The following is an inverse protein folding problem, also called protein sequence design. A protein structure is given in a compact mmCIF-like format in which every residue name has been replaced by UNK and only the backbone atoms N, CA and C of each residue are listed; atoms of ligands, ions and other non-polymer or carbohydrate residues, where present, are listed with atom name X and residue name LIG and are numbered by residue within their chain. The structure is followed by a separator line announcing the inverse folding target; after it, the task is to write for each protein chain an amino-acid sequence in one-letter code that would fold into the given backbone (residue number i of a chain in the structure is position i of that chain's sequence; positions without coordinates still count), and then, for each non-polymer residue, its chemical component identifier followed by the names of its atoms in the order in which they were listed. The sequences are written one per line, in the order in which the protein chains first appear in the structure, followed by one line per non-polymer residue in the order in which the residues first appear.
data_IF_396004556693
#
_entry.id   IF_396004556693
#
_cell.length_a   1.000
_cell.length_b   1.000
_cell.length_c   1.000
_cell.angle_alpha   90.00
_cell.angle_beta   90.00
_cell.angle_gamma   90.00
#
_symmetry.space_group_name_H-M   'P 1'
#
loop_
_entity.id
_entity.type
_entity.pdbx_description
1 polymer ?
#
# COMPACT_ATOMS: atom_id res chain seq x y z
N UNK A 1 14.34 -11.17 13.36
CA UNK A 1 15.93 -10.96 12.14
C UNK A 1 15.02 -11.39 10.85
N UNK A 2 14.37 -10.46 9.86
CA UNK A 2 14.10 -11.04 8.62
C UNK A 2 15.43 -11.83 7.75
N UNK A 3 15.01 -12.87 7.43
CA UNK A 3 15.73 -13.54 6.25
C UNK A 3 16.11 -12.66 5.24
N UNK A 4 17.47 -12.85 4.76
CA UNK A 4 17.62 -11.59 3.32
C UNK A 4 16.85 -11.34 2.50
N UNK A 5 16.03 -10.80 2.73
CA UNK A 5 14.71 -10.13 1.47
C UNK A 5 16.13 -9.92 0.31
N UNK A 6 15.35 -10.60 -0.80
CA UNK A 6 16.14 -10.52 -2.44
C UNK A 6 16.38 -9.24 -2.79
N UNK A 7 17.56 -9.35 -3.54
CA UNK A 7 17.43 -8.34 -4.07
C UNK A 7 16.94 -7.71 -5.54
N UNK A 8 15.88 -6.87 -5.18
CA UNK A 8 14.79 -6.29 -6.55
C UNK A 8 15.11 -5.19 -6.86
N UNK A 9 15.00 -4.95 -7.88
CA UNK A 9 15.38 -3.12 -8.71
C UNK A 9 14.95 -1.80 -7.36
N UNK A 10 13.72 -2.39 -6.77
CA UNK A 10 13.54 -1.23 -5.84
C UNK A 10 14.45 -1.18 -5.00
N UNK A 11 14.94 -2.48 -4.18
CA UNK A 11 15.97 -2.32 -2.86
C UNK A 11 16.62 -1.23 -2.34
N UNK A 12 17.47 -0.60 -3.85
CA UNK A 12 18.09 0.84 -3.38
C UNK A 12 17.39 1.79 -3.69
N UNK A 13 15.97 2.15 -3.78
CA UNK A 13 15.26 3.20 -3.03
C UNK A 13 14.70 3.10 -1.77
N UNK A 14 14.32 2.02 -1.04
CA UNK A 14 14.08 1.35 -0.04
C UNK A 14 13.95 2.29 1.21
N UNK A 15 15.23 3.32 1.54
CA UNK A 15 15.50 3.93 2.36
C UNK A 15 15.26 4.81 1.73
N UNK A 16 15.50 5.30 1.19
CA UNK A 16 14.11 6.87 0.29
C UNK A 16 12.57 6.78 -0.01
N UNK A 17 11.87 5.90 0.01
CA UNK A 17 10.24 5.31 0.24
C UNK A 17 10.23 5.47 2.07
N UNK A 18 11.10 4.92 3.43
CA UNK A 18 10.76 4.97 4.13
C UNK A 18 11.02 6.46 4.93
N UNK A 19 12.13 7.46 4.29
CA UNK A 19 12.47 8.68 4.94
C UNK A 19 11.33 9.39 4.16
N UNK A 20 10.79 8.90 2.98
CA UNK A 20 9.30 10.05 2.73
C UNK A 20 8.70 9.80 3.16
N UNK A 21 7.94 8.70 3.52
CA UNK A 21 6.97 8.39 4.39
C UNK A 21 6.85 8.54 5.97
N UNK A 22 8.47 8.66 6.08
CA UNK A 22 8.12 9.46 7.61
C UNK A 22 7.63 10.86 7.73
N UNK A 23 8.27 11.32 6.91
CA UNK A 23 8.41 13.09 6.87
C UNK A 23 6.97 13.68 5.98
N UNK A 24 6.05 12.73 5.22
CA UNK A 24 5.47 13.17 4.87
C UNK A 24 4.30 11.67 4.96
N UNK A 25 2.74 12.35 4.95
CA UNK A 25 1.89 11.34 5.12
C UNK A 25 1.76 10.53 3.95
N UNK A 26 1.68 11.38 2.58
CA UNK A 26 1.30 10.83 1.17
C UNK A 26 2.33 10.74 0.46
N UNK A 27 2.68 9.97 -0.17
CA UNK A 27 3.68 9.54 -0.97
C UNK A 27 3.04 8.22 -2.72
N UNK A 28 3.53 8.93 -3.99
CA UNK A 28 3.31 8.66 -4.78
C UNK A 28 4.87 8.00 -5.29
N UNK A 29 4.96 6.59 -5.52
CA UNK A 29 5.78 5.84 -5.86
C UNK A 29 5.28 5.13 -7.61
N UNK A 30 6.37 5.74 -8.01
CA UNK A 30 6.62 5.58 -9.81
C UNK A 30 7.77 4.66 -9.73
N UNK A 31 7.43 3.19 -10.22
CA UNK A 31 8.67 2.62 -10.62
C UNK A 31 7.64 1.43 -11.61
N UNK A 32 8.55 0.87 -12.44
CA UNK A 32 8.00 0.56 -13.66
C UNK A 32 7.53 -1.01 -13.29
N UNK A 33 6.57 -1.92 -14.10
CA UNK A 33 6.45 -3.25 -13.72
C UNK A 33 7.63 -4.34 -13.66
N UNK A 34 7.02 -4.89 -12.70
CA UNK A 34 8.52 -5.92 -12.03
C UNK A 34 9.75 -5.27 -11.75
N UNK A 35 9.42 -3.93 -10.77
CA UNK A 35 10.39 -3.28 -10.36
C UNK A 35 10.27 -4.31 -8.80
N UNK A 36 9.76 -4.88 -8.29
CA UNK A 36 9.54 -5.62 -6.94
C UNK A 36 8.52 -4.74 -6.00
N UNK A 37 8.09 -3.12 -6.62
CA UNK A 37 6.89 -2.53 -5.48
C UNK A 37 6.63 -3.46 -4.62
N UNK A 38 4.97 -4.34 -5.14
CA UNK A 38 4.35 -5.12 -4.78
C UNK A 38 4.77 -6.29 -3.35
N UNK A 39 6.51 -6.52 -3.78
CA UNK A 39 6.91 -7.55 -2.81
C UNK A 39 8.19 -6.78 -1.84
N UNK A 40 8.53 -5.59 -2.02
CA UNK A 40 9.25 -5.44 -1.19
C UNK A 40 8.69 -3.95 -0.56
N UNK A 41 7.83 -3.24 -0.95
CA UNK A 41 7.81 -1.93 -0.19
C UNK A 41 7.05 -2.13 0.95
N UNK A 42 6.07 -2.91 0.61
CA UNK A 42 5.26 -3.18 2.29
C UNK A 42 5.90 -3.77 3.09
N UNK A 43 6.53 -5.32 2.89
CA UNK A 43 7.58 -5.47 3.84
C UNK A 43 8.42 -4.49 4.93
N UNK A 44 8.99 -3.58 3.76
CA UNK A 44 10.01 -2.57 4.42
C UNK A 44 9.33 -1.47 5.24
N UNK A 45 8.40 -1.54 5.26
CA UNK A 45 6.87 -0.33 5.86
C UNK A 45 7.02 -0.92 7.72
N UNK A 46 6.45 -2.18 7.33
CA UNK A 46 5.85 -3.05 8.54
C UNK A 46 6.48 -2.61 9.70
N UNK A 47 7.45 -2.17 9.91
CA UNK A 47 8.38 -2.07 11.24
C UNK A 47 8.97 -0.28 11.25
N UNK A 48 7.77 0.67 10.03
CA UNK A 48 8.12 1.90 10.08
C UNK A 48 7.44 2.04 12.24
N UNK A 49 8.18 3.22 12.28
CA UNK A 49 8.13 3.62 13.55
C UNK A 49 6.82 4.67 14.00
N UNK A 50 6.34 5.00 12.87
CA UNK A 50 5.18 5.89 12.51
C UNK A 50 3.83 5.06 12.47
N UNK A 51 3.88 3.79 12.14
CA UNK A 51 3.00 2.73 12.12
C UNK A 51 2.40 2.72 13.79
N UNK A 52 2.92 2.72 15.01
CA UNK A 52 3.02 2.60 16.75
C UNK A 52 1.87 1.37 16.73
N UNK A 53 2.66 0.45 15.67
CA UNK A 53 1.85 -1.21 15.62
C UNK A 53 0.39 -1.29 15.19
N UNK A 54 0.12 -0.16 14.25
CA UNK A 54 -1.25 -0.33 13.62
C UNK A 54 -1.15 -1.08 12.05
N UNK A 55 -2.01 -1.54 11.59
CA UNK A 55 -1.35 -2.43 10.65
C UNK A 55 -1.73 -2.39 9.18
N UNK A 56 -0.99 -2.55 7.91
CA UNK A 56 -0.87 -2.27 6.56
C UNK A 56 -1.98 -2.63 6.08
N UNK A 57 -2.51 -1.74 5.05
CA UNK A 57 -3.85 -2.29 3.99
C UNK A 57 -2.73 -2.07 2.84
N UNK A 58 -3.39 -2.93 1.99
CA UNK A 58 -2.51 -3.11 0.63
C UNK A 58 -3.84 -3.59 -0.79
N UNK A 59 -4.46 -2.45 -1.51
CA UNK A 59 -5.48 -2.64 -2.12
C UNK A 59 -4.55 -3.26 -3.50
N UNK A 60 -5.03 -4.48 -3.81
CA UNK A 60 -4.76 -4.67 -5.01
C UNK A 60 -6.26 -5.42 -6.09
N UNK A 61 -6.40 -4.59 -7.15
CA UNK A 61 -7.75 -4.81 -7.84
C UNK A 61 -8.16 -6.12 -8.27
N UNK A 62 -6.64 -6.73 -8.40
CA UNK A 62 -7.00 -8.01 -9.02
C UNK A 62 -6.69 -9.45 -7.86
N UNK A 63 -8.10 -9.85 -7.87
CA UNK A 63 -8.72 -11.54 -7.10
C UNK A 63 -7.22 -12.03 -6.98
N UNK A 64 -6.80 -12.54 -8.18
CA UNK A 64 -5.79 -13.34 -8.40
C UNK A 64 -4.37 -12.81 -8.17
N UNK A 65 -4.13 -11.74 -8.44
CA UNK A 65 -2.95 -11.17 -7.92
C UNK A 65 -2.91 -10.65 -6.33
N UNK A 66 -3.98 -10.22 -5.60
CA UNK A 66 -4.27 -10.16 -4.49
C UNK A 66 -3.61 -11.62 -3.87
N UNK A 67 -3.94 -12.69 -4.17
CA UNK A 67 -3.45 -14.24 -3.28
C UNK A 67 -2.18 -14.36 -3.86
N UNK A 68 -1.52 -14.28 -5.06
CA UNK A 68 -0.23 -14.57 -5.26
C UNK A 68 0.68 -13.49 -4.25
N UNK A 69 0.59 -12.63 -4.68
CA UNK A 69 1.13 -10.83 -3.56
C UNK A 69 1.34 -11.42 -1.97
N UNK A 70 0.18 -11.71 -1.44
CA UNK A 70 0.20 -12.51 -0.33
C UNK A 70 0.83 -13.82 0.08
N UNK A 71 0.42 -14.60 -0.94
CA UNK A 71 1.58 -16.03 -1.00
C UNK A 71 3.15 -15.65 -1.12
N UNK A 72 3.29 -14.22 -1.69
CA UNK A 72 4.73 -14.51 -2.09
C UNK A 72 5.02 -13.44 -0.98
N UNK A 73 4.43 -12.61 -0.22
CA UNK A 73 5.18 -12.11 0.61
C UNK A 73 5.31 -12.87 2.19
N UNK A 74 4.49 -13.60 2.46
CA UNK A 74 4.63 -14.74 3.54
C UNK A 74 5.73 -15.59 3.33
N UNK A 75 5.97 -16.03 1.97
CA UNK A 75 7.00 -16.84 1.93
C UNK A 75 8.56 -15.76 2.10
N UNK A 76 8.25 -14.95 1.11
CA UNK A 76 9.93 -13.84 1.75
C UNK A 76 9.87 -13.72 3.22
N UNK A 77 9.01 -13.88 4.32
CA UNK A 77 9.50 -13.67 5.82
C UNK A 77 9.30 -15.28 6.21
N UNK A 78 9.41 -16.42 5.39
CA UNK A 78 9.70 -17.72 6.04
C UNK A 78 8.44 -18.43 6.72
N UNK A 79 6.94 -17.38 6.53
CA UNK A 79 6.28 -17.40 7.52
C UNK A 79 5.05 -18.00 6.80
N UNK A 80 3.54 -19.42 7.16
CA UNK A 80 3.02 -19.11 6.34
C UNK A 80 1.58 -17.98 6.60
N UNK A 81 0.83 -18.26 5.46
CA UNK A 81 0.22 -17.18 5.22
C UNK A 81 -1.27 -17.42 6.17
N UNK A 82 -1.60 -16.11 6.85
CA UNK A 82 -2.47 -15.50 7.84
C UNK A 82 -1.69 -14.79 8.94
N UNK A 83 0.09 -15.67 9.27
CA UNK A 83 0.66 -14.89 10.34
C UNK A 83 1.11 -13.56 10.16
N UNK A 84 1.92 -12.79 9.83
CA UNK A 84 2.34 -11.66 9.46
C UNK A 84 1.67 -11.18 8.01
N UNK A 85 1.63 -11.90 6.85
CA UNK A 85 0.70 -11.27 6.14
C UNK A 85 -0.44 -12.36 6.12
N UNK A 86 -1.56 -11.66 5.63
CA UNK A 86 -2.75 -12.41 5.19
C UNK A 86 -3.54 -11.49 4.04
N UNK A 87 -4.38 -12.05 3.40
CA UNK A 87 -5.10 -11.61 2.02
C UNK A 87 -6.86 -12.29 2.84
N UNK A 88 -7.83 -10.55 2.07
CA UNK A 88 -8.64 -10.99 2.58
C UNK A 88 -9.81 -10.71 0.62
N UNK A 89 -10.32 -11.50 0.10
CA UNK A 89 -11.34 -11.53 -1.06
C UNK A 89 -12.70 -11.67 -1.15
N UNK A 90 -13.59 -11.32 -1.87
CA UNK A 90 -14.70 -11.78 -1.91
C UNK A 90 -14.95 -12.98 -1.52
N UNK A 91 -15.80 -13.54 -0.32
CA UNK A 91 -15.93 -14.97 0.26
C UNK A 91 -14.74 -15.91 0.38
N UNK A 92 -13.39 -14.92 0.55
CA UNK A 92 -12.33 -16.16 1.07
C UNK A 92 -11.52 -15.20 1.57
N UNK A 93 -10.86 -15.64 3.13
CA UNK A 93 -9.78 -14.51 3.76
C UNK A 93 -8.80 -15.50 4.15
N UNK A 94 -7.51 -15.11 4.83
CA UNK A 94 -6.36 -15.91 5.57
C UNK A 94 -5.71 -15.07 6.14
N UNK A 95 -6.10 -14.82 7.47
CA UNK A 95 -5.54 -14.08 8.21
C UNK A 95 -5.93 -13.99 9.37
N UNK A 96 -5.45 -13.54 10.36
CA UNK A 96 -5.36 -13.56 11.72
C UNK A 96 -5.37 -12.52 12.64
N UNK A 97 -4.89 -12.53 13.88
CA UNK A 97 -4.93 -11.65 14.98
C UNK A 97 -3.54 -11.16 14.98
N UNK A 98 -2.64 -11.78 14.22
CA UNK A 98 -1.44 -11.56 13.95
C UNK A 98 -0.72 -10.81 12.72
N UNK A 99 -2.24 -10.84 11.98
CA UNK A 99 -1.80 -10.46 10.91
C UNK A 99 -1.62 -8.76 10.99
N UNK A 100 -0.24 -8.53 10.07
CA UNK A 100 0.37 -6.76 10.14
C UNK A 100 -0.05 -6.14 8.92
N UNK A 101 0.58 -7.07 7.72
CA UNK A 101 -0.28 -6.87 6.40
C UNK A 101 -1.05 -7.32 5.50
N UNK A 102 -2.46 -6.87 5.03
CA UNK A 102 -3.46 -7.09 5.29
C UNK A 102 -3.49 -7.26 3.24
N UNK A 103 -3.50 -8.01 2.48
CA UNK A 103 -3.94 -7.59 0.91
C UNK A 103 -4.92 -7.73 0.67
N UNK A 104 -5.95 -7.23 0.44
CA UNK A 104 -7.36 -6.99 -0.06
C UNK A 104 -7.81 -6.29 -1.41
N UNK A 105 -8.60 -6.79 -1.55
CA UNK A 105 -9.68 -6.14 -3.02
C UNK A 105 -10.65 -5.12 -2.90
N UNK A 106 -10.31 -4.34 -3.74
CA UNK A 106 -11.08 -2.94 -3.60
C UNK A 106 -12.90 -3.31 -2.96
N UNK A 107 -13.30 -4.61 -3.74
CA UNK A 107 -14.87 -4.41 -2.44
C UNK A 107 -14.79 -5.04 -0.97
N UNK A 108 -13.43 -5.04 -1.03
CA UNK A 108 -13.02 -5.93 0.38
C UNK A 108 -12.63 -4.42 1.35
N UNK A 109 -11.75 -3.37 0.91
CA UNK A 109 -11.48 -2.52 1.09
C UNK A 109 -12.31 -1.17 1.25
N UNK A 110 -13.41 -1.28 0.23
CA UNK A 110 -14.69 -0.34 0.85
C UNK A 110 -15.88 -0.97 2.14
N UNK A 111 -15.78 -2.19 2.15
CA UNK A 111 -16.34 -2.76 3.07
C UNK A 111 -15.92 -2.12 4.26
N UNK A 112 -14.47 -2.39 4.53
CA UNK A 112 -14.02 -1.74 5.89
C UNK A 112 -14.37 -0.44 6.32
N UNK A 113 -13.96 0.63 5.39
CA UNK A 113 -14.44 1.65 5.32
C UNK A 113 -15.92 1.89 5.74
N UNK A 114 -16.75 1.42 5.09
CA UNK A 114 -17.96 1.37 5.28
C UNK A 114 -18.26 0.87 6.56
N UNK A 115 -17.62 -0.28 7.27
CA UNK A 115 -17.56 -0.64 8.90
C UNK A 115 -17.04 0.59 9.93
N UNK A 116 -15.78 0.90 9.49
CA UNK A 116 -14.95 1.66 10.10
C UNK A 116 -14.66 2.90 9.44
N UNK A 117 -15.08 4.21 9.19
CA UNK A 117 -14.61 5.13 8.51
C UNK A 117 -13.29 5.81 9.01
N UNK A 118 -12.69 5.44 10.03
CA UNK A 118 -11.51 6.30 10.57
C UNK A 118 -10.36 5.58 10.29
N UNK A 119 -10.76 3.65 9.73
CA UNK A 119 -9.93 2.65 10.47
C UNK A 119 -8.41 2.96 11.11
N UNK A 120 -9.39 2.66 12.24
CA UNK A 120 -8.28 2.85 13.49
C UNK A 120 -7.39 2.14 13.80
N UNK A 121 -7.17 0.65 13.26
CA UNK A 121 -6.82 -0.22 13.04
C UNK A 121 -5.60 -0.21 12.21
N UNK A 122 -5.56 0.59 11.12
CA UNK A 122 -4.54 0.79 10.28
C UNK A 122 -3.72 2.05 10.53
N UNK A 123 -2.82 2.20 10.17
CA UNK A 123 -1.64 3.19 9.98
C UNK A 123 -1.07 3.49 8.59
N UNK A 124 -1.61 2.30 8.04
CA UNK A 124 -0.98 2.87 6.09
C UNK A 124 -2.02 1.96 5.48
N UNK A 125 -2.43 2.44 3.83
CA UNK A 125 -3.16 2.51 3.05
C UNK A 125 -2.07 2.46 2.57
N UNK A 126 -2.29 1.01 1.80
CA UNK A 126 -1.53 1.20 -0.53
C UNK A 126 -2.35 1.22 -1.20
N UNK A 127 -1.99 1.46 -2.36
CA UNK A 127 -2.54 1.35 -3.43
C UNK A 127 -1.72 0.96 -4.54
N UNK A 128 -2.08 -0.12 -4.79
CA UNK A 128 -1.51 -0.66 -5.47
C UNK A 128 -1.69 -0.79 -7.11
N UNK A 129 -1.01 -0.93 -8.43
CA UNK A 129 -1.29 -0.66 -9.82
C UNK A 129 -2.62 0.53 -9.70
N UNK A 130 -2.50 1.60 -8.98
CA UNK A 130 -3.47 2.62 -9.27
C UNK A 130 -3.10 3.10 -11.04
N UNK A 131 -2.79 2.95 -11.94
CA UNK A 131 -2.78 3.47 -12.77
C UNK A 131 -4.18 2.96 -13.67
N UNK A 132 -4.35 1.38 -13.24
CA UNK A 132 -5.30 0.83 -13.83
C UNK A 132 -6.79 2.20 -13.20
N UNK A 133 -7.30 1.98 -14.50
CA UNK A 133 -9.00 2.87 -14.29
C UNK A 133 -9.86 2.09 -14.08
N UNK A 134 -9.89 2.31 -12.61
CA UNK A 134 -10.79 1.51 -11.08
C UNK A 134 -11.78 2.56 -10.56
N UNK A 135 -12.56 3.17 -10.84
CA UNK A 135 -13.60 3.80 -10.10
C UNK A 135 -13.74 3.46 -8.38
N UNK A 136 -13.60 2.22 -8.61
CA UNK A 136 -13.66 0.98 -7.29
C UNK A 136 -12.34 1.83 -6.50
N UNK A 137 -11.22 1.81 -7.01
CA UNK A 137 -9.71 2.21 -6.47
C UNK A 137 -9.74 3.64 -5.88
N UNK A 138 -10.23 4.62 -7.08
CA UNK A 138 -10.33 5.90 -6.98
C UNK A 138 -11.20 6.28 -5.90
N UNK A 139 -12.36 5.88 -5.91
CA UNK A 139 -13.42 6.05 -4.99
C UNK A 139 -12.79 5.77 -3.51
N UNK A 140 -12.16 4.38 -3.17
CA UNK A 140 -11.54 3.80 -1.98
C UNK A 140 -10.45 4.86 -1.52
N UNK A 141 -9.85 5.55 -2.35
CA UNK A 141 -8.52 6.88 -2.46
C UNK A 141 -9.50 7.82 -1.68
N UNK A 142 -10.17 8.32 -2.59
CA UNK A 142 -11.34 9.32 -1.91
C UNK A 142 -11.56 9.54 -0.49
N UNK A 143 -12.36 8.13 -0.19
CA UNK A 143 -12.61 7.99 1.33
C UNK A 143 -11.86 8.23 2.49
N UNK A 144 -10.09 6.96 1.65
CA UNK A 144 -9.06 7.25 2.83
C UNK A 144 -8.48 8.12 2.81
N UNK A 145 -8.57 9.26 1.76
CA UNK A 145 -8.22 10.54 1.85
C UNK A 145 -9.13 11.68 2.91
N UNK A 146 -10.42 11.47 2.80
CA UNK A 146 -11.55 12.10 3.59
C UNK A 146 -10.99 11.60 4.95
N UNK A 147 -11.15 10.29 5.19
CA UNK A 147 -10.85 9.62 6.77
C UNK A 147 -9.19 10.66 7.39
N UNK A 148 -8.37 10.89 6.16
CA UNK A 148 -7.23 11.20 6.86
C UNK A 148 -7.41 12.69 7.07
N UNK A 149 -8.51 13.75 6.76
CA UNK A 149 -8.59 15.13 6.66
C UNK A 149 -8.93 15.34 7.41
N UNK A 150 -10.52 14.48 8.14
CA UNK A 150 -11.50 14.48 8.94
C UNK A 150 -11.19 13.75 10.45
N UNK A 151 -10.42 12.75 10.17
CA UNK A 151 -10.38 12.12 11.60
C UNK A 151 -9.19 11.13 11.80
N UNK A 152 -8.38 11.42 10.74
CA UNK A 152 -7.33 10.47 11.12
C UNK A 152 -5.98 11.08 10.31
N UNK A 153 -5.40 11.90 10.84
CA UNK A 153 -4.07 12.92 10.11
C UNK A 153 -3.19 12.35 10.52
N UNK A 154 -3.01 11.08 11.30
CA UNK A 154 -1.68 9.94 11.25
C UNK A 154 -2.26 8.98 10.21
N UNK A 155 -2.79 8.96 9.66
CA UNK A 155 -3.12 7.81 8.56
C UNK A 155 -2.20 8.26 7.17
N UNK A 156 -1.35 7.37 6.59
CA UNK A 156 -0.35 7.53 5.85
C UNK A 156 -1.46 6.66 4.54
N UNK A 157 -0.96 7.58 3.23
CA UNK A 157 -1.34 6.59 2.07
C UNK A 157 -0.22 6.76 1.35
N UNK A 158 -0.25 5.43 0.62
CA UNK A 158 0.72 5.73 -0.55
C UNK A 158 0.11 4.67 -1.80
N UNK A 159 0.16 5.30 -2.94
CA UNK A 159 0.20 5.29 -4.29
C UNK A 159 1.22 4.34 -5.06
N UNK A 160 1.36 3.25 -5.28
CA UNK A 160 2.23 2.57 -6.38
C UNK A 160 1.79 2.62 -7.69
N UNK A 161 2.60 3.16 -8.47
CA UNK A 161 1.82 3.40 -9.86
C UNK A 161 3.13 2.82 -10.54
N UNK A 162 2.93 2.01 -12.07
CA UNK A 162 3.84 1.42 -13.06
C UNK A 162 3.81 2.55 -14.25
N UNK A 163 2.72 3.61 -14.29
CA UNK A 163 2.55 4.72 -15.36
C UNK A 163 2.26 6.31 -14.51
N UNK A 164 3.16 7.56 -15.15
CA UNK A 164 3.36 8.43 -14.60
C UNK A 164 2.49 9.47 -15.50
N UNK A 165 0.97 9.39 -15.56
CA UNK A 165 0.00 9.99 -15.96
C UNK A 165 -0.42 10.75 -14.41
N UNK A 166 0.75 11.87 -14.23
CA UNK A 166 0.73 13.41 -13.15
C UNK A 166 -0.33 13.90 -13.76
N UNK A 167 -0.86 14.45 -14.63
CA UNK A 167 -2.24 15.17 -14.88
C UNK A 167 -3.61 14.06 -14.23
N UNK A 168 -3.41 13.00 -14.60
CA UNK A 168 -4.80 12.35 -13.87
C UNK A 168 -4.59 12.10 -12.34
N UNK A 169 -3.72 11.64 -11.98
CA UNK A 169 -3.76 11.80 -10.55
C UNK A 169 -3.46 12.89 -10.11
N UNK A 170 -3.10 14.54 -10.75
CA UNK A 170 -3.71 15.42 -10.08
C UNK A 170 -4.74 15.95 -10.51
N UNK A 171 -5.16 15.10 -11.00
CA UNK A 171 -6.83 16.01 -11.30
C UNK A 171 -7.71 14.98 -10.34
N UNK A 172 -7.27 13.78 -10.16
CA UNK A 172 -8.45 13.02 -8.56
C UNK A 172 -8.15 13.41 -7.72
N UNK A 173 -6.81 14.33 -7.26
CA UNK A 173 -6.79 14.38 -6.00
C UNK A 173 -7.15 16.07 -5.50
N UNK A 174 -7.83 16.88 -6.49
CA UNK A 174 -8.14 17.99 -6.68
C UNK A 174 -7.61 19.06 -5.06
N UNK A 175 -6.56 18.73 -5.06
CA UNK A 175 -5.69 19.79 -4.30
C UNK A 175 -4.48 19.59 -4.75
N UNK A 176 -3.65 20.68 -4.79
CA UNK A 176 -2.89 20.85 -5.78
C UNK A 176 -1.67 19.61 -5.71
N UNK A 177 -1.38 19.06 -6.19
CA UNK A 177 -0.03 17.73 -6.29
C UNK A 177 0.68 17.98 -5.73
N UNK A 178 0.98 19.38 -4.65
CA UNK A 178 2.09 19.79 -3.64
C UNK A 178 1.77 18.80 -2.34
N UNK A 179 0.74 18.19 -2.05
CA UNK A 179 0.82 17.36 -0.95
C UNK A 179 1.12 16.03 -0.92
N UNK A 180 1.13 15.09 -2.06
CA UNK A 180 1.92 14.20 -2.13
C UNK A 180 3.27 14.23 -2.55
N UNK A 181 4.65 14.00 -1.56
CA UNK A 181 5.33 13.83 -2.06
C UNK A 181 5.57 12.56 -3.02
N UNK A 182 6.64 13.11 -4.42
CA UNK A 182 6.62 12.14 -5.36
C UNK A 182 8.01 11.83 -5.01
N UNK A 183 8.02 9.99 -5.27
CA UNK A 183 9.28 9.56 -5.45
C UNK A 183 9.40 8.30 -6.88
N UNK A 184 9.92 8.75 -7.41
CA UNK A 184 10.71 8.35 -9.35
C UNK A 184 11.58 7.98 -8.91
N UNK A 185 11.88 6.35 -9.26
CA UNK A 185 12.94 5.64 -9.74
C UNK A 185 13.49 5.25 -10.86
N UNK A 186 13.94 6.23 -11.88
CA UNK A 186 14.89 6.19 -12.66
C UNK A 186 15.89 5.34 -12.73
N UNK A 187 16.00 4.69 -13.52
CA UNK A 187 17.45 3.56 -14.10
C UNK A 187 18.15 4.70 -14.15
N UNK A 188 19.37 4.30 -13.47
CA UNK A 188 20.76 4.54 -13.88
C UNK A 188 21.05 2.81 -14.42
N UNK A 189 21.20 2.88 -16.01
CA UNK A 189 22.25 2.13 -17.11
C UNK A 189 23.08 1.47 -16.26
#
# INVERSE_FOLDING_TARGET
MHSHLPTLPISGALGQIQQALATHPNLILHAPPGAGKSTLVPLALLDAPWLEGKKIVMLEPRRLATKAIAERLAALLDEPLGQTVGYAIRFERRSSEQTRLLVVTEGVLGRMLQADNALEDIGLVIFDEFHERNLQADLAMALCREAQQLLRPDLRLLLMSASMDFQALSSLLDAPCSMFRVVCIQWTS
#
